data_IF_582761770215
#
_entry.id   IF_582761770215
#
_cell.length_a   1.000
_cell.length_b   1.000
_cell.length_c   1.000
_cell.angle_alpha   90.00
_cell.angle_beta   90.00
_cell.angle_gamma   90.00
#
_symmetry.space_group_name_H-M   'P 1'
#
loop_
_entity.id
_entity.type
_entity.pdbx_description
1 polymer ?
#
# COMPACT_ATOMS: atom_id res chain seq x y z
N UNK A 1 6.42 -15.40 14.24
CA UNK A 1 5.24 -15.28 12.53
C UNK A 1 5.39 -15.38 12.62
N UNK A 2 5.52 -15.67 10.79
CA UNK A 2 5.65 -14.46 9.33
C UNK A 2 4.68 -13.56 9.77
N UNK A 3 4.81 -12.14 9.80
CA UNK A 3 4.31 -11.11 9.89
C UNK A 3 2.60 -11.02 9.59
N UNK A 4 1.51 -11.49 10.34
CA UNK A 4 0.47 -11.12 9.80
C UNK A 4 -0.02 -9.83 9.64
N UNK A 5 -0.18 -9.08 8.27
CA UNK A 5 -0.82 -8.20 8.02
C UNK A 5 -2.40 -8.00 7.91
N UNK A 6 -3.07 -7.54 8.26
CA UNK A 6 -4.37 -7.53 8.57
C UNK A 6 -4.84 -6.90 7.60
N UNK A 7 -5.85 -8.11 6.88
CA UNK A 7 -6.57 -7.63 5.64
C UNK A 7 -6.18 -7.93 4.13
N UNK A 8 -4.40 -8.27 4.30
CA UNK A 8 -3.90 -8.85 3.24
C UNK A 8 -4.24 -10.40 3.54
N UNK A 9 -4.86 -11.25 1.90
CA UNK A 9 -4.60 -12.43 1.80
C UNK A 9 -4.06 -12.77 0.47
N UNK A 10 -2.87 -13.44 0.55
CA UNK A 10 -2.64 -14.33 -0.06
C UNK A 10 -2.94 -15.53 -1.24
N UNK A 11 -2.71 -15.28 -2.21
CA UNK A 11 -3.01 -16.47 -3.05
C UNK A 11 -2.52 -17.19 -4.15
N UNK A 12 -2.48 -18.00 -4.86
CA UNK A 12 -1.31 -18.70 -5.87
C UNK A 12 -0.92 -19.74 -5.31
N UNK A 13 0.08 -20.39 -6.03
CA UNK A 13 0.91 -21.59 -5.75
C UNK A 13 1.47 -21.88 -6.69
N UNK A 14 2.51 -22.93 -6.61
CA UNK A 14 3.59 -23.48 -7.70
C UNK A 14 4.44 -22.39 -8.39
N UNK A 15 5.30 -21.57 -7.33
CA UNK A 15 5.86 -20.44 -7.68
C UNK A 15 5.38 -19.19 -8.42
N UNK A 16 4.15 -18.96 -8.10
CA UNK A 16 3.17 -17.42 -8.42
C UNK A 16 2.18 -17.41 -7.48
N UNK A 17 3.15 -16.50 -6.72
CA UNK A 17 1.95 -15.84 -5.49
C UNK A 17 1.58 -14.87 -5.92
N UNK A 18 0.14 -14.09 -5.07
CA UNK A 18 -0.32 -12.79 -5.47
C UNK A 18 -1.04 -12.41 -3.85
N UNK A 19 -1.48 -11.23 -4.16
CA UNK A 19 -1.93 -10.64 -2.65
C UNK A 19 -2.89 -9.74 -3.02
N UNK A 20 -4.37 -9.67 -2.42
CA UNK A 20 -5.56 -8.48 -2.29
C UNK A 20 -5.21 -8.35 -0.71
N UNK A 21 -5.60 -6.80 -0.87
CA UNK A 21 -5.66 -6.15 0.66
C UNK A 21 -7.23 -5.52 0.45
N UNK A 22 -7.88 -5.29 1.55
CA UNK A 22 -8.83 -4.96 2.37
C UNK A 22 -8.74 -4.55 3.25
N UNK A 23 -8.68 -2.76 2.94
CA UNK A 23 -8.57 -1.97 4.11
C UNK A 23 -9.64 -2.07 4.77
N UNK A 24 -9.21 -1.88 6.41
CA UNK A 24 -10.09 -1.88 7.41
C UNK A 24 -10.45 -0.56 8.00
N UNK A 25 -9.71 0.57 7.29
CA UNK A 25 -9.38 1.94 7.60
C UNK A 25 -8.32 2.16 8.58
N UNK A 26 -7.53 1.43 8.69
CA UNK A 26 -6.31 1.61 9.83
C UNK A 26 -5.33 1.15 8.80
N UNK A 27 -5.08 1.31 7.46
CA UNK A 27 -4.30 1.36 6.33
C UNK A 27 -3.08 0.39 6.26
N UNK A 28 -3.47 -1.29 7.19
CA UNK A 28 -2.70 -1.76 7.58
C UNK A 28 -1.17 -1.24 8.84
N UNK A 29 -1.70 -0.31 9.74
CA UNK A 29 -0.95 0.19 10.70
C UNK A 29 -0.05 1.75 10.19
N UNK A 30 -0.47 1.91 8.83
CA UNK A 30 -0.11 3.37 8.35
C UNK A 30 -0.94 4.95 8.99
N UNK A 31 -0.26 5.58 9.60
CA UNK A 31 -0.62 6.56 9.92
C UNK A 31 -0.92 7.65 8.22
N UNK A 32 -1.91 8.29 8.05
CA UNK A 32 -2.04 9.27 7.15
C UNK A 32 -2.53 10.53 7.00
N UNK A 33 -1.54 11.56 6.43
CA UNK A 33 -1.66 12.68 6.73
C UNK A 33 -3.25 12.95 6.17
N UNK A 34 -4.25 13.60 6.26
CA UNK A 34 -5.08 14.03 5.52
C UNK A 34 -4.66 14.81 3.97
N UNK A 35 -5.68 14.49 3.30
CA UNK A 35 -5.53 14.96 1.83
C UNK A 35 -5.38 16.16 1.78
N UNK A 36 -4.12 16.12 0.81
CA UNK A 36 -3.57 17.95 0.43
C UNK A 36 -4.30 18.79 -0.47
N UNK A 37 -5.33 18.09 -1.25
CA UNK A 37 -6.47 18.87 -2.16
C UNK A 37 -7.62 19.57 -1.42
N UNK A 38 -7.97 18.24 -0.64
CA UNK A 38 -9.15 18.84 -0.11
C UNK A 38 -9.54 18.13 1.41
N UNK A 39 -8.29 18.22 2.47
CA UNK A 39 -8.59 18.36 3.67
C UNK A 39 -9.38 17.07 4.06
N UNK A 40 -9.78 15.90 3.45
CA UNK A 40 -10.59 15.08 3.76
C UNK A 40 -9.19 13.79 4.35
N UNK A 41 -10.08 13.29 5.85
CA UNK A 41 -8.89 11.90 5.92
C UNK A 41 -9.81 10.64 5.86
N UNK A 42 -10.56 10.79 4.62
CA UNK A 42 -11.15 9.44 4.12
C UNK A 42 -10.46 9.16 3.30
N UNK A 43 -9.52 8.35 3.39
CA UNK A 43 -8.25 7.78 2.84
C UNK A 43 -8.56 6.31 2.67
N UNK A 44 -7.90 5.58 1.82
CA UNK A 44 -7.78 4.00 1.42
C UNK A 44 -6.25 3.50 0.78
N UNK A 45 -6.31 2.67 1.56
CA UNK A 45 -4.67 1.84 0.75
C UNK A 45 -5.83 0.76 -0.21
N UNK A 46 -5.01 1.07 -1.67
CA UNK A 46 -5.34 -0.26 -2.42
C UNK A 46 -4.64 -0.59 -3.26
N UNK A 47 -4.99 -1.82 -3.86
CA UNK A 47 -4.07 -2.30 -4.90
C UNK A 47 -4.77 -3.52 -5.50
N UNK A 48 -3.92 -3.83 -6.89
CA UNK A 48 -4.31 -4.44 -8.06
C UNK A 48 -4.12 -6.35 -8.01
N UNK A 49 -4.09 -6.99 -6.46
CA UNK A 49 -3.42 -8.05 -6.47
C UNK A 49 -2.08 -8.28 -6.76
N UNK A 50 -1.68 -7.47 -7.19
CA UNK A 50 0.10 -7.30 -7.20
C UNK A 50 0.44 -6.61 -6.06
N UNK A 51 2.22 -6.56 -6.02
CA UNK A 51 2.84 -5.42 -4.81
C UNK A 51 2.45 -4.07 -5.60
N UNK A 52 1.68 -3.41 -6.48
CA UNK A 52 1.40 -2.24 -6.59
C UNK A 52 -0.26 -1.85 -5.92
N UNK A 53 0.72 -1.11 -5.23
CA UNK A 53 -0.17 0.10 -3.90
C UNK A 53 -0.30 1.45 -4.28
N UNK A 54 -1.36 2.00 -4.12
CA UNK A 54 -1.31 3.44 -3.44
C UNK A 54 -2.42 3.89 -2.71
N UNK A 55 -2.59 5.12 -1.77
CA UNK A 55 -3.17 5.64 -1.16
C UNK A 55 -4.10 6.56 -2.12
N UNK A 56 -5.30 6.20 -2.02
CA UNK A 56 -6.66 7.27 -2.20
C UNK A 56 -7.17 8.02 -1.81
N UNK A 57 -7.47 8.90 -1.87
CA UNK A 57 -8.57 9.78 -1.30
C UNK A 57 -10.41 9.75 -2.14
N UNK A 58 -10.87 9.08 -1.00
CA UNK A 58 -12.47 8.72 -1.09
C UNK A 58 -13.44 9.68 -1.44
N UNK A 59 -13.08 11.03 -1.34
CA UNK A 59 -14.09 12.16 -1.62
C UNK A 59 -13.39 13.26 -2.90
N UNK A 60 -12.10 13.15 -3.35
CA UNK A 60 -11.53 13.81 -4.49
C UNK A 60 -10.56 12.99 -5.15
N UNK A 61 -10.37 11.60 -5.37
CA UNK A 61 -9.93 10.59 -5.95
C UNK A 61 -8.77 11.03 -6.29
N UNK A 62 -8.14 11.35 -5.27
CA UNK A 62 -6.38 12.46 -5.19
C UNK A 62 -5.66 10.61 -5.00
N UNK A 63 -5.03 10.57 -5.82
CA UNK A 63 -4.37 9.48 -5.80
C UNK A 63 -2.63 10.10 -5.54
N UNK A 64 -1.96 8.63 -4.70
CA UNK A 64 -0.40 8.84 -4.48
C UNK A 64 -0.30 7.86 -4.80
N UNK A 65 1.05 6.82 -5.51
CA UNK A 65 1.23 4.94 -6.13
C UNK A 65 2.84 5.19 -5.17
N UNK A 66 2.80 4.46 -4.62
CA UNK A 66 4.10 3.39 -3.94
C UNK A 66 5.35 3.29 -5.25
N UNK A 67 6.07 2.81 -4.63
CA UNK A 67 7.23 2.28 -5.29
C UNK A 67 6.44 0.38 -5.52
N UNK A 68 6.78 -0.18 -6.63
CA UNK A 68 6.41 -1.59 -6.82
C UNK A 68 7.87 -2.03 -6.09
N UNK A 69 8.04 -2.72 -5.01
CA UNK A 69 9.53 -3.13 -5.26
C UNK A 69 9.92 -4.60 -5.65
N UNK A 70 11.28 -4.25 -6.20
CA UNK A 70 11.94 -5.57 -7.04
C UNK A 70 11.03 -6.78 -7.03
N UNK A 71 10.72 -7.38 -8.37
CA UNK A 71 10.51 -8.46 -8.30
C UNK A 71 8.89 -8.73 -8.09
N UNK A 72 8.12 -7.31 -7.94
CA UNK A 72 6.76 -7.20 -7.62
C UNK A 72 5.94 -7.06 -8.52
N UNK A 73 6.68 -6.75 -9.59
CA UNK A 73 5.98 -6.90 -11.18
C UNK A 73 6.56 -8.13 -11.92
N UNK A 74 6.68 -9.48 -11.20
CA UNK A 74 7.07 -10.96 -11.82
C UNK A 74 6.76 -11.48 -10.65
N UNK A 75 6.89 -12.68 -11.24
CA UNK A 75 6.07 -14.03 -10.47
C UNK A 75 7.38 -13.95 -8.98
N UNK A 76 6.29 -13.98 -8.33
CA UNK A 76 6.95 -14.36 -7.01
C UNK A 76 6.94 -15.73 -6.62
N UNK A 77 7.78 -16.58 -6.23
CA UNK A 77 7.82 -18.01 -5.76
C UNK A 77 8.00 -18.52 -4.44
N UNK A 78 8.14 -17.77 -3.55
CA UNK A 78 7.76 -17.77 -2.28
C UNK A 78 6.29 -16.65 -1.19
N UNK A 79 6.26 -17.69 -0.55
CA UNK A 79 4.78 -17.11 0.20
C UNK A 79 5.59 -15.94 1.44
N UNK A 80 6.66 -16.21 1.77
CA UNK A 80 7.25 -15.28 2.40
C UNK A 80 7.80 -14.21 1.82
N UNK A 81 8.53 -14.81 0.76
CA UNK A 81 8.94 -12.86 -0.17
C UNK A 81 7.75 -12.51 -0.55
N UNK A 82 5.83 -12.67 -1.08
CA UNK A 82 5.14 -12.15 -1.50
C UNK A 82 4.53 -11.62 -0.43
N UNK A 83 4.57 -11.97 1.30
CA UNK A 83 4.09 -11.04 1.82
C UNK A 83 5.23 -9.99 2.34
N UNK A 84 6.73 -10.04 2.32
CA UNK A 84 7.57 -8.72 2.82
C UNK A 84 7.45 -8.47 1.52
N UNK A 85 7.39 -8.44 0.10
CA UNK A 85 7.11 -7.22 -1.16
C UNK A 85 6.09 -6.57 -0.95
N UNK A 86 4.80 -7.62 -0.69
CA UNK A 86 3.48 -6.09 -0.66
C UNK A 86 3.64 -5.50 1.28
N UNK A 87 3.97 -5.79 1.89
CA UNK A 87 4.26 -4.39 2.92
C UNK A 87 5.47 -3.56 2.67
N UNK A 88 6.24 -4.20 1.49
CA UNK A 88 7.14 -2.65 1.25
C UNK A 88 6.74 -2.25 0.05
N UNK A 89 5.59 -2.18 -0.68
CA UNK A 89 4.94 -1.58 -1.39
C UNK A 89 4.15 -0.53 -0.69
N UNK A 90 3.39 -1.76 0.24
CA UNK A 90 2.32 -0.92 1.07
C UNK A 90 2.53 0.57 1.91
N UNK A 91 4.38 0.10 2.87
CA UNK A 91 5.05 1.76 3.34
C UNK A 91 5.29 2.00 2.54
N UNK A 92 5.56 2.14 0.87
CA UNK A 92 6.44 3.32 0.25
C UNK A 92 4.85 3.93 -0.17
N UNK A 93 3.78 3.18 -0.41
CA UNK A 93 2.39 4.16 -0.50
C UNK A 93 2.26 4.93 0.48
N UNK A 94 2.14 4.95 1.93
CA UNK A 94 1.87 5.91 2.57
C UNK A 94 3.08 6.82 2.81
N UNK A 95 4.19 6.09 3.02
CA UNK A 95 5.37 7.69 2.72
C UNK A 95 4.99 8.37 1.45
N UNK A 96 4.87 8.30 0.53
CA UNK A 96 4.68 8.82 -0.75
C UNK A 96 3.77 9.98 -0.21
N UNK A 97 2.21 9.62 -0.29
CA UNK A 97 1.54 9.92 0.45
C UNK A 97 1.78 11.27 1.45
N UNK A 98 2.45 10.45 2.38
CA UNK A 98 2.53 11.50 3.76
C UNK A 98 3.99 12.69 3.33
N UNK A 99 4.62 12.37 2.10
CA UNK A 99 5.53 13.27 1.59
C UNK A 99 4.62 14.78 1.67
N UNK A 100 5.10 15.68 1.86
CA UNK A 100 5.21 17.16 1.35
C UNK A 100 6.40 17.34 0.99
N UNK A 101 6.22 18.21 -0.42
CA UNK A 101 7.31 19.15 -1.06
C UNK A 101 6.87 20.67 0.25
N UNK A 102 7.80 21.07 1.04
CA UNK A 102 7.85 22.62 1.23
C UNK A 102 6.29 22.39 2.35
N UNK A 103 6.33 22.23 4.18
CA UNK A 103 5.68 23.21 4.39
C UNK A 103 7.04 23.36 5.63
N UNK A 104 7.64 24.58 4.83
CA UNK A 104 8.03 25.94 5.85
C UNK A 104 6.38 26.65 5.84
N UNK A 105 5.44 26.82 6.66
CA UNK A 105 4.63 28.01 7.13
C UNK A 105 5.53 28.60 7.57
N UNK A 106 5.91 29.72 7.40
CA UNK A 106 6.13 31.32 7.76
C UNK A 106 5.33 31.35 8.84
#
# INVERSE_FOLDING_TARGET
>A
MPDHIKGLKIFGGDGHFSGSFDDDGQHAGHELLPCPFCGSTKLALVNTHTPSYWIQCLKCDAEAHGNVPTGGGSKIPNRNDVVRIHRAAMRSAARKWNKRIGAKHE
#
